data_IF_609306433620
#
_entry.id   IF_609306433620
#
_cell.length_a   1.000
_cell.length_b   1.000
_cell.length_c   1.000
_cell.angle_alpha   90.00
_cell.angle_beta   90.00
_cell.angle_gamma   90.00
#
_symmetry.space_group_name_H-M   'P 1'
#
loop_
_entity.id
_entity.type
_entity.pdbx_description
1 polymer ?
#
# COMPACT_ATOMS: atom_id res chain seq x y z
N UNK A 1 17.87 18.45 24.24
CA UNK A 1 16.72 17.46 24.44
C UNK A 1 15.39 17.99 24.57
N UNK A 2 14.34 17.67 23.24
CA UNK A 2 13.13 17.82 23.90
C UNK A 2 12.36 16.92 24.43
N UNK A 3 11.76 16.81 25.21
CA UNK A 3 10.46 16.26 25.93
C UNK A 3 8.89 16.54 25.01
N UNK A 4 8.31 15.46 24.69
CA UNK A 4 6.57 15.44 24.82
C UNK A 4 6.31 13.75 25.25
N UNK A 5 4.61 14.10 25.48
CA UNK A 5 4.14 12.86 26.16
C UNK A 5 4.47 11.57 25.22
N UNK A 6 4.09 11.44 23.82
CA UNK A 6 4.52 10.54 22.31
C UNK A 6 5.00 11.13 21.12
N UNK A 7 6.08 10.20 21.18
CA UNK A 7 6.44 10.25 19.83
C UNK A 7 5.61 9.51 18.88
N UNK A 8 5.70 9.92 17.31
CA UNK A 8 5.20 9.25 16.50
C UNK A 8 6.13 9.16 15.09
N UNK A 9 6.51 7.99 14.67
CA UNK A 9 7.71 7.87 13.95
C UNK A 9 7.33 7.01 12.58
N UNK A 10 6.90 8.17 11.45
CA UNK A 10 6.26 8.69 9.73
C UNK A 10 5.08 8.94 10.27
N UNK A 11 4.89 9.89 9.67
CA UNK A 11 3.97 10.81 7.91
C UNK A 11 2.76 10.17 7.04
N UNK A 12 3.02 9.06 7.45
CA UNK A 12 2.38 7.74 6.20
C UNK A 12 0.39 7.98 6.94
N UNK A 13 0.12 7.60 6.16
CA UNK A 13 -1.47 7.21 6.59
C UNK A 13 -1.74 6.74 8.17
N UNK A 14 -0.86 5.68 8.90
CA UNK A 14 -1.30 5.15 9.88
C UNK A 14 -0.45 6.20 10.91
N UNK A 15 -0.06 7.12 10.52
CA UNK A 15 1.12 8.16 11.66
C UNK A 15 -0.05 9.03 11.71
N UNK A 16 -0.10 10.01 10.32
CA UNK A 16 -1.75 10.91 10.66
C UNK A 16 -2.62 10.56 11.15
N UNK A 17 -2.89 9.24 11.32
CA UNK A 17 -4.43 8.89 11.88
C UNK A 17 -4.58 9.07 13.35
N UNK A 18 -3.19 8.08 13.72
CA UNK A 18 -2.71 8.17 15.30
C UNK A 18 -2.69 9.72 15.78
N UNK A 19 -2.08 10.61 15.45
CA UNK A 19 -1.79 12.28 15.47
C UNK A 19 -3.16 12.43 15.76
N UNK A 20 -4.22 12.39 14.75
CA UNK A 20 -5.57 12.77 14.85
C UNK A 20 -6.00 12.19 15.40
N UNK A 21 -6.45 10.99 15.94
CA UNK A 21 -6.90 10.44 17.16
C UNK A 21 -6.23 10.51 18.39
N UNK A 22 -5.23 10.67 18.75
CA UNK A 22 -4.95 11.12 19.93
C UNK A 22 -5.41 12.59 20.43
N UNK A 23 -5.53 13.50 19.23
CA UNK A 23 -5.63 15.06 19.42
C UNK A 23 -7.28 14.90 19.94
N UNK A 24 -7.85 14.09 19.31
CA UNK A 24 -9.57 13.85 19.29
C UNK A 24 -9.97 13.41 20.89
N UNK A 25 -8.87 12.45 21.15
CA UNK A 25 -9.42 11.86 22.57
C UNK A 25 -8.81 12.77 23.43
N UNK A 26 -7.65 13.43 23.77
CA UNK A 26 -6.39 14.15 24.61
C UNK A 26 -5.90 15.60 24.18
N UNK A 27 -6.65 16.46 23.62
CA UNK A 27 -6.36 17.87 22.99
C UNK A 27 -5.12 18.36 23.95
N UNK A 28 -4.60 18.16 24.99
CA UNK A 28 -3.44 18.31 26.09
C UNK A 28 -2.52 17.55 25.98
N UNK A 29 -2.28 16.53 25.41
CA UNK A 29 -1.55 15.60 25.45
C UNK A 29 -0.34 16.29 24.02
N UNK A 30 1.23 16.45 24.75
CA UNK A 30 2.12 16.70 24.00
C UNK A 30 2.29 15.47 22.90
N UNK A 31 2.96 15.77 21.77
CA UNK A 31 3.30 14.76 20.59
C UNK A 31 4.07 15.68 19.73
N UNK A 32 4.94 14.85 19.16
CA UNK A 32 5.90 15.29 17.45
C UNK A 32 5.47 13.88 16.84
N UNK A 33 5.38 14.44 15.80
CA UNK A 33 5.46 13.31 14.18
C UNK A 33 6.88 13.72 13.63
N UNK A 34 8.03 12.36 13.81
CA UNK A 34 9.52 12.75 13.03
C UNK A 34 9.11 11.63 11.65
N UNK A 35 9.24 12.56 10.88
CA UNK A 35 9.23 12.21 9.04
C UNK A 35 10.47 12.09 8.59
N UNK A 36 10.88 11.13 8.04
CA UNK A 36 12.24 10.76 7.12
C UNK A 36 12.18 11.73 6.04
N UNK A 37 11.39 12.28 5.54
CA UNK A 37 11.29 12.83 4.28
C UNK A 37 11.18 13.98 4.32
N UNK A 38 11.28 15.00 3.57
CA UNK A 38 10.57 16.65 3.26
C UNK A 38 9.05 16.92 3.22
N UNK A 39 8.93 17.63 4.01
CA UNK A 39 7.46 17.77 3.80
C UNK A 39 6.49 17.85 2.70
N UNK A 40 7.12 17.90 1.73
CA UNK A 40 6.14 17.72 0.44
C UNK A 40 5.86 16.06 0.03
N UNK A 41 6.30 15.32 0.92
CA UNK A 41 6.61 13.87 0.87
C UNK A 41 5.64 13.40 2.26
N UNK A 42 5.00 14.27 2.78
CA UNK A 42 3.68 14.28 3.91
C UNK A 42 2.78 13.10 3.27
N UNK A 43 2.18 12.56 3.77
CA UNK A 43 1.19 11.11 3.54
C UNK A 43 2.21 10.08 3.06
N UNK A 44 3.01 10.14 2.46
CA UNK A 44 3.98 8.76 2.20
C UNK A 44 3.31 8.17 0.86
N UNK A 45 2.51 7.16 1.23
CA UNK A 45 2.31 6.34 0.07
C UNK A 45 0.46 6.64 -0.41
N UNK A 46 0.25 7.89 0.09
CA UNK A 46 -1.25 8.28 -0.16
C UNK A 46 -0.92 10.25 -0.72
N UNK A 47 -0.78 9.90 -2.25
CA UNK A 47 -1.03 11.63 -2.54
C UNK A 47 -1.59 11.50 -4.22
N UNK A 48 -1.74 12.72 -4.42
CA UNK A 48 -1.77 13.37 -5.92
C UNK A 48 -0.77 14.14 -6.26
N UNK A 49 -0.80 14.21 -7.58
CA UNK A 49 0.14 15.44 -8.19
C UNK A 49 -0.47 15.59 -10.01
N UNK A 50 0.12 16.61 -10.02
CA UNK A 50 -0.24 17.14 -11.35
C UNK A 50 0.98 16.77 -12.32
N UNK A 51 0.20 15.42 -13.73
CA UNK A 51 0.95 15.44 -14.57
C UNK A 51 0.33 15.59 -15.71
N UNK A 52 0.79 16.73 -17.01
CA UNK A 52 0.00 17.16 -17.97
C UNK A 52 -1.28 17.52 -17.74
N UNK A 53 -1.57 18.46 -17.10
CA UNK A 53 -2.50 18.63 -16.11
C UNK A 53 -3.91 17.87 -16.07
N UNK A 54 -3.28 16.59 -16.06
CA UNK A 54 -4.27 15.40 -15.36
C UNK A 54 -3.95 15.31 -13.89
N UNK A 55 -4.67 15.39 -12.92
CA UNK A 55 -4.60 14.45 -11.86
C UNK A 55 -4.06 13.01 -11.76
N UNK A 56 -3.05 12.53 -11.16
CA UNK A 56 -2.52 11.57 -11.14
C UNK A 56 -2.75 10.82 -9.44
N UNK A 57 -2.18 9.50 -9.43
CA UNK A 57 -2.05 8.65 -8.45
C UNK A 57 -0.52 8.41 -7.85
N UNK A 58 -0.53 8.88 -6.61
CA UNK A 58 1.60 8.23 -6.16
C UNK A 58 1.64 7.37 -5.65
N UNK A 59 0.27 6.69 -5.21
CA UNK A 59 0.62 5.08 -4.55
C UNK A 59 -1.20 4.86 -4.44
N UNK A 60 -1.95 4.85 -3.09
CA UNK A 60 -2.55 4.24 -2.69
C UNK A 60 -3.89 5.04 -4.14
N UNK A 61 -4.27 4.13 -4.17
CA UNK A 61 -5.69 4.39 -5.51
C UNK A 61 -7.14 4.36 -5.32
N UNK A 62 -8.30 4.03 -5.42
CA UNK A 62 -9.65 4.38 -5.34
C UNK A 62 -10.00 3.27 -3.89
N UNK A 63 -10.97 4.13 -3.51
CA UNK A 63 -11.57 3.15 -2.66
C UNK A 63 -12.78 2.64 -2.99
N UNK A 64 -12.82 1.47 -1.91
CA UNK A 64 -14.22 0.56 -2.34
C UNK A 64 -15.19 0.66 -1.01
N UNK A 65 -16.01 1.18 -1.57
CA UNK A 65 -17.61 1.94 -1.37
C UNK A 65 -18.23 0.68 -0.10
N UNK A 66 -18.21 -0.37 -0.04
CA UNK A 66 -18.30 -1.45 0.58
C UNK A 66 -17.59 -2.02 1.93
N UNK A 67 -16.42 -1.52 1.48
CA UNK A 67 -15.15 -2.16 2.78
C UNK A 67 -14.48 -0.98 3.38
N UNK A 68 -14.33 0.12 2.16
CA UNK A 68 -13.33 1.48 2.76
C UNK A 68 -13.95 2.21 4.15
N UNK A 69 -14.56 1.38 4.82
CA UNK A 69 -15.72 2.40 5.97
C UNK A 69 -15.14 3.60 7.18
N UNK A 70 -13.69 3.49 7.18
CA UNK A 70 -13.17 3.87 8.30
C UNK A 70 -12.22 5.03 6.76
N UNK A 71 -11.86 4.77 6.06
CA UNK A 71 -11.28 5.93 4.98
C UNK A 71 -12.63 6.69 4.64
N UNK A 72 -13.86 5.96 4.08
CA UNK A 72 -15.02 6.91 3.96
C UNK A 72 -15.53 7.93 4.84
N UNK A 73 -15.68 7.65 6.40
CA UNK A 73 -15.90 8.26 7.00
C UNK A 73 -14.63 9.35 7.55
N UNK A 74 -13.99 8.74 7.24
CA UNK A 74 -12.45 10.39 7.38
C UNK A 74 -12.65 11.13 6.42
N UNK A 75 -12.90 10.77 5.11
CA UNK A 75 -13.15 11.76 4.31
C UNK A 75 -14.13 12.52 4.44
N UNK A 76 -15.62 11.88 5.02
CA UNK A 76 -16.92 12.87 5.68
C UNK A 76 -16.38 14.02 6.66
N UNK A 77 -15.96 13.30 7.65
CA UNK A 77 -15.49 14.45 8.74
C UNK A 77 -14.90 15.53 8.29
N UNK A 78 -14.36 15.05 7.33
CA UNK A 78 -13.05 16.51 6.93
C UNK A 78 -14.27 17.56 5.57
N UNK A 79 -15.04 16.98 5.54
CA UNK A 79 -15.99 17.06 4.15
C UNK A 79 -15.65 17.43 2.57
N UNK A 80 -14.17 16.24 2.39
CA UNK A 80 -13.96 16.20 1.16
C UNK A 80 -14.80 15.03 0.57
N UNK A 81 -15.60 15.86 -0.50
CA UNK A 81 -16.07 15.32 -1.84
C UNK A 81 -15.55 14.05 -2.16
N UNK A 82 -16.18 12.93 -3.01
CA UNK A 82 -15.70 11.63 -3.28
C UNK A 82 -16.56 11.82 -4.45
N UNK A 83 -16.30 11.13 -5.61
CA UNK A 83 -17.12 11.09 -7.15
C UNK A 83 -17.05 9.12 -6.80
N UNK A 84 -18.50 8.55 -6.77
CA UNK A 84 -18.79 7.54 -7.13
C UNK A 84 -18.87 6.52 -8.42
N UNK A 85 -18.35 5.41 -8.52
CA UNK A 85 -18.61 4.94 -9.76
C UNK A 85 -18.38 3.29 -10.12
N UNK A 86 -18.44 2.59 -11.01
CA UNK A 86 -18.36 1.31 -10.95
C UNK A 86 -17.29 0.84 -12.01
N UNK A 87 -16.24 0.18 -11.33
CA UNK A 87 -14.87 -0.24 -11.80
C UNK A 87 -15.47 -1.82 -12.67
N UNK A 88 -15.25 -1.25 -13.99
CA UNK A 88 -15.29 -2.65 -14.75
C UNK A 88 -13.85 -2.83 -15.29
N UNK A 89 -13.38 -3.85 -14.82
CA UNK A 89 -12.14 -4.56 -15.32
C UNK A 89 -12.28 -5.17 -16.70
N UNK A 90 -11.29 -4.87 -17.39
CA UNK A 90 -11.47 -5.29 -18.86
C UNK A 90 -9.89 -6.32 -18.91
N UNK A 91 -10.00 -7.07 -20.06
CA UNK A 91 -8.71 -7.62 -20.75
C UNK A 91 -8.38 -7.58 -21.97
N UNK A 92 -7.20 -7.58 -22.03
CA UNK A 92 -6.67 -7.58 -23.43
C UNK A 92 -7.41 -8.53 -24.35
N UNK A 93 -7.30 -9.11 -25.36
CA UNK A 93 -7.85 -9.78 -26.54
C UNK A 93 -6.60 -11.35 -26.75
N UNK A 94 -5.73 -10.88 -25.93
CA UNK A 94 -4.36 -11.22 -25.67
C UNK A 94 -4.64 -12.65 -24.36
N UNK A 95 -5.47 -12.41 -23.70
CA UNK A 95 -5.93 -12.76 -22.44
C UNK A 95 -7.28 -13.94 -22.41
N UNK A 96 -6.93 -15.28 -22.55
CA UNK A 96 -8.28 -15.88 -22.10
C UNK A 96 -9.17 -15.83 -20.81
N UNK A 97 -10.00 -15.86 -21.01
CA UNK A 97 -11.36 -15.25 -19.61
C UNK A 97 -11.61 -16.48 -18.88
N UNK A 98 -10.94 -16.53 -17.50
CA UNK A 98 -11.38 -17.57 -16.60
C UNK A 98 -11.93 -16.97 -15.73
N UNK A 99 -13.13 -17.84 -14.70
CA UNK A 99 -13.94 -17.19 -13.73
C UNK A 99 -12.64 -17.54 -12.38
N UNK A 100 -12.36 -16.19 -11.85
CA UNK A 100 -11.77 -16.18 -10.59
C UNK A 100 -12.12 -16.91 -10.03
N UNK A 101 -13.44 -16.36 -9.79
CA UNK A 101 -14.38 -16.72 -8.29
C UNK A 101 -14.60 -18.68 -8.01
N UNK A 102 -15.25 -18.74 -9.77
CA UNK A 102 -14.87 -20.55 -9.27
C UNK A 102 -13.66 -21.32 -9.30
N UNK A 103 -12.32 -20.41 -9.60
CA UNK A 103 -11.11 -20.82 -9.30
C UNK A 103 -10.91 -20.79 -7.86
N UNK A 104 -11.22 -19.88 -7.08
CA UNK A 104 -10.74 -19.46 -5.66
C UNK A 104 -11.53 -20.43 -5.17
N UNK A 105 -12.71 -21.00 -5.25
CA UNK A 105 -13.27 -21.86 -5.00
C UNK A 105 -13.10 -23.34 -4.94
N UNK A 106 -12.61 -23.37 -6.05
CA UNK A 106 -11.70 -24.95 -5.78
C UNK A 106 -10.73 -24.75 -5.27
N UNK A 107 -9.87 -24.07 -4.71
CA UNK A 107 -8.85 -23.53 -3.95
C UNK A 107 -9.15 -23.84 -2.45
N UNK A 108 -10.09 -22.95 -2.41
CA UNK A 108 -10.98 -23.11 -0.79
C UNK A 108 -11.41 -24.31 -0.45
N UNK A 109 -12.02 -25.28 -0.96
CA UNK A 109 -12.36 -26.86 -1.13
C UNK A 109 -10.99 -27.93 -0.92
N UNK A 110 -10.43 -27.56 -1.76
CA UNK A 110 -8.68 -27.92 -1.51
C UNK A 110 -8.14 -28.02 -0.35
N UNK A 111 -8.27 -26.78 0.00
CA UNK A 111 -7.31 -26.19 1.34
C UNK A 111 -7.63 -27.24 2.68
N UNK A 112 -8.45 -27.07 2.93
CA UNK A 112 -8.83 -28.26 3.97
C UNK A 112 -8.04 -29.73 4.04
N UNK A 113 -7.50 -29.97 2.83
CA UNK A 113 -7.28 -31.33 2.27
C UNK A 113 -5.59 -31.84 2.65
N UNK A 114 -5.01 -30.60 2.76
CA UNK A 114 -3.39 -30.36 2.43
C UNK A 114 -3.08 -30.51 3.77
N UNK A 115 -2.47 -31.47 3.98
CA UNK A 115 -1.72 -31.46 5.91
C UNK A 115 -0.39 -30.28 6.33
N UNK A 116 0.07 -30.19 5.17
CA UNK A 116 1.02 -29.10 5.33
C UNK A 116 0.16 -27.73 5.05
N UNK A 117 0.45 -26.65 5.99
CA UNK A 117 -0.15 -25.63 5.96
C UNK A 117 0.92 -24.38 5.61
N UNK A 118 2.01 -24.82 5.99
CA UNK A 118 3.35 -24.17 5.94
C UNK A 118 3.87 -23.73 4.75
N UNK A 119 3.02 -23.11 3.59
CA UNK A 119 3.04 -23.07 2.07
C UNK A 119 1.96 -21.09 1.42
N UNK A 120 3.10 -20.39 1.17
CA UNK A 120 2.70 -19.69 -0.13
C UNK A 120 1.40 -19.69 -0.87
N UNK A 121 0.90 -18.77 -0.63
CA UNK A 121 -0.82 -18.91 -1.77
C UNK A 121 -0.10 -19.82 -3.31
N UNK A 122 1.54 -19.52 -3.86
CA UNK A 122 1.78 -19.61 -5.43
C UNK A 122 1.72 -21.06 -4.75
N UNK A 123 2.21 -21.26 -4.22
CA UNK A 123 2.97 -22.89 -4.03
C UNK A 123 1.98 -23.91 -3.59
N UNK A 124 0.90 -23.65 -2.78
CA UNK A 124 -0.70 -24.00 -2.77
C UNK A 124 -1.41 -24.24 -3.83
N UNK A 125 -1.50 -22.85 -4.86
CA UNK A 125 -1.93 -22.76 -5.73
C UNK A 125 -1.16 -23.70 -7.26
N UNK A 126 -0.52 -24.03 -7.27
CA UNK A 126 0.00 -24.49 -8.56
C UNK A 126 0.16 -25.79 -8.19
N UNK A 127 0.18 -26.46 -6.83
CA UNK A 127 -0.04 -27.89 -6.86
C UNK A 127 -1.48 -28.42 -6.61
N UNK A 128 -2.29 -27.46 -6.93
CA UNK A 128 -3.59 -27.71 -7.27
C UNK A 128 -4.14 -27.20 -8.47
N UNK A 129 -3.58 -26.54 -9.31
CA UNK A 129 -4.23 -26.25 -10.52
C UNK A 129 -3.44 -26.87 -11.54
N UNK A 130 -2.02 -27.22 -11.40
CA UNK A 130 -0.50 -27.36 -12.35
C UNK A 130 -0.31 -25.78 -12.38
N UNK A 131 1.19 -25.28 -13.19
CA UNK A 131 1.42 -24.82 -13.82
C UNK A 131 0.82 -24.21 -15.05
N UNK A 132 0.10 -24.61 -15.97
CA UNK A 132 -0.43 -23.67 -16.96
C UNK A 132 -1.30 -23.06 -16.68
N UNK A 133 -2.07 -24.07 -16.10
CA UNK A 133 -3.76 -23.06 -15.13
C UNK A 133 -3.39 -22.00 -13.71
N UNK A 134 -2.36 -22.20 -13.02
CA UNK A 134 -1.54 -20.97 -12.30
C UNK A 134 -1.53 -19.31 -13.01
N UNK A 135 -0.61 -19.71 -14.53
CA UNK A 135 -0.37 -18.93 -14.97
C UNK A 135 -1.53 -17.95 -16.07
N UNK A 136 -2.78 -19.01 -16.04
CA UNK A 136 -3.46 -18.38 -17.22
C UNK A 136 -4.48 -17.65 -15.19
N UNK A 137 -4.52 -17.98 -13.96
CA UNK A 137 -4.94 -17.92 -13.26
C UNK A 137 -4.44 -16.66 -12.13
N UNK A 138 -3.43 -16.31 -12.90
CA UNK A 138 -2.54 -14.95 -12.38
C UNK A 138 -2.56 -13.86 -13.66
N UNK A 139 -3.14 -14.34 -14.81
CA UNK A 139 -3.42 -13.14 -15.65
C UNK A 139 -4.82 -12.54 -15.86
N UNK A 140 -5.46 -13.04 -15.36
CA UNK A 140 -6.91 -12.60 -15.13
C UNK A 140 -7.48 -12.41 -13.48
N UNK A 141 -6.62 -12.71 -12.68
CA UNK A 141 -6.12 -12.00 -11.08
C UNK A 141 -6.19 -10.59 -10.95
N UNK A 142 -4.66 -10.50 -11.76
CA UNK A 142 -4.08 -9.30 -12.63
C UNK A 142 -3.63 -8.43 -11.10
N UNK A 143 -3.15 -9.40 -10.35
CA UNK A 143 -1.88 -8.57 -9.25
C UNK A 143 -1.32 -9.73 -9.02
N UNK A 144 -0.23 -9.52 -8.13
CA UNK A 144 0.78 -10.58 -8.11
C UNK A 144 1.24 -10.26 -6.74
N UNK A 145 0.74 -9.50 -5.78
CA UNK A 145 1.02 -9.11 -4.50
C UNK A 145 0.93 -10.53 -3.35
N UNK A 146 0.12 -11.51 -3.78
CA UNK A 146 -0.58 -12.52 -2.99
C UNK A 146 0.26 -13.65 -3.32
N UNK A 147 1.37 -13.57 -3.97
CA UNK A 147 1.64 -15.08 -4.29
C UNK A 147 2.53 -15.47 -3.55
N UNK A 148 3.41 -14.56 -2.67
CA UNK A 148 4.47 -15.05 -1.57
C UNK A 148 3.59 -15.34 -0.06
N UNK A 149 2.33 -14.39 0.06
CA UNK A 149 1.43 -14.43 1.26
C UNK A 149 1.01 -15.82 1.69
N UNK A 150 1.00 -15.85 3.31
CA UNK A 150 0.29 -17.24 3.61
C UNK A 150 -1.05 -17.70 2.38
N UNK A 151 -1.15 -18.95 2.86
CA UNK A 151 -2.33 -19.65 1.69
C UNK A 151 -3.56 -18.97 2.47
N UNK A 152 -3.51 -19.10 4.16
CA UNK A 152 -5.19 -19.02 4.30
C UNK A 152 -5.26 -17.02 4.37
N UNK A 153 -4.61 -16.54 4.23
CA UNK A 153 -4.98 -14.94 4.37
C UNK A 153 -4.96 -14.66 2.84
N UNK A 154 -4.69 -14.95 1.77
CA UNK A 154 -4.88 -15.05 0.28
C UNK A 154 -6.31 -15.61 0.05
N UNK A 155 -6.51 -16.98 0.89
CA UNK A 155 -8.06 -17.74 0.40
C UNK A 155 -9.18 -16.79 1.22
N UNK A 156 -8.87 -16.00 2.11
CA UNK A 156 -9.94 -15.74 3.19
C UNK A 156 -10.13 -14.23 3.92
N UNK A 157 -8.92 -13.39 3.22
CA UNK A 157 -8.62 -12.16 3.58
C UNK A 157 -8.52 -11.22 2.77
N UNK A 158 -7.62 -11.61 1.54
CA UNK A 158 -7.29 -11.39 0.63
C UNK A 158 -8.10 -10.25 -0.35
N UNK A 159 -9.54 -11.11 -0.91
CA UNK A 159 -10.48 -10.60 -1.18
C UNK A 159 -9.79 -10.36 -2.41
N UNK A 160 -9.70 -11.38 -3.35
CA UNK A 160 -9.59 -11.73 -4.81
C UNK A 160 -10.73 -11.51 -5.40
N UNK A 161 -11.88 -11.59 -5.08
CA UNK A 161 -13.52 -11.13 -5.66
C UNK A 161 -13.52 -9.80 -5.93
N UNK A 162 -12.89 -8.87 -5.22
CA UNK A 162 -13.04 -7.98 -5.64
C UNK A 162 -12.44 -6.86 -6.88
N UNK A 163 -11.22 -7.93 -7.26
CA UNK A 163 -10.98 -7.51 -8.11
C UNK A 163 -11.67 -7.96 -9.77
N UNK A 164 -12.77 -8.47 -9.61
CA UNK A 164 -13.90 -8.77 -10.58
C UNK A 164 -14.27 -7.83 -11.17
N UNK A 165 -15.28 -7.49 -11.78
CA UNK A 165 -16.14 -6.83 -12.57
C UNK A 165 -16.94 -6.19 -11.63
N UNK A 166 -17.46 -4.81 -12.09
CA UNK A 166 -19.00 -4.35 -11.79
C UNK A 166 -18.88 -3.86 -9.88
N UNK A 167 -17.82 -3.46 -9.60
CA UNK A 167 -17.71 -3.00 -8.09
C UNK A 167 -17.54 -1.61 -7.56
N UNK A 168 -18.53 -1.34 -6.56
CA UNK A 168 -18.35 0.16 -6.14
C UNK A 168 -17.31 0.81 -5.64
N UNK A 169 -16.48 1.72 -6.45
CA UNK A 169 -15.67 2.69 -6.34
C UNK A 169 -16.08 4.22 -5.72
N UNK A 170 -14.88 4.85 -5.10
CA UNK A 170 -15.12 6.33 -4.67
C UNK A 170 -13.58 6.69 -5.21
N UNK A 171 -13.69 8.03 -5.85
CA UNK A 171 -12.81 8.66 -5.92
C UNK A 171 -12.32 8.89 -4.59
N UNK A 172 -10.57 9.06 -4.17
CA UNK A 172 -10.30 9.49 -3.07
C UNK A 172 -9.11 10.74 -3.20
N UNK A 173 -9.82 12.36 -2.91
CA UNK A 173 -9.00 13.48 -2.77
C UNK A 173 -7.74 13.06 -2.12
N UNK A 174 -6.42 12.17 -1.97
CA UNK A 174 -5.46 11.81 -1.45
C UNK A 174 -4.54 13.46 -1.09
N UNK A 175 -4.06 14.02 -1.73
CA UNK A 175 -3.61 15.63 -1.19
C UNK A 175 -4.02 16.24 -0.17
N UNK A 176 -5.99 16.54 -0.45
CA UNK A 176 -6.44 17.44 0.05
C UNK A 176 -6.58 16.65 1.29
N UNK A 177 -6.75 15.37 1.40
CA UNK A 177 -7.16 14.75 2.97
C UNK A 177 -6.16 14.75 4.00
N UNK A 178 -4.45 13.95 3.44
CA UNK A 178 -3.41 14.65 3.89
C UNK A 178 -3.10 15.93 4.60
N UNK A 179 -3.70 16.78 3.59
CA UNK A 179 -3.31 18.54 4.25
C UNK A 179 -4.32 18.79 4.69
N UNK A 180 -5.71 18.16 5.28
CA UNK A 180 -6.58 18.65 5.83
C UNK A 180 -5.87 17.97 7.34
N UNK A 181 -5.08 16.75 7.61
CA UNK A 181 -5.14 16.14 8.70
C UNK A 181 -3.97 16.73 9.38
N UNK A 182 -3.04 16.83 8.14
CA UNK A 182 -1.66 18.17 8.60
C UNK A 182 -1.97 19.31 9.52
N UNK A 183 -3.21 19.86 9.06
CA UNK A 183 -3.50 21.05 9.30
C UNK A 183 -4.29 20.85 10.65
N UNK A 184 -4.90 19.81 10.71
CA UNK A 184 -5.83 19.56 11.92
C UNK A 184 -5.20 19.16 13.10
N UNK A 185 -3.89 18.51 12.78
CA UNK A 185 -3.00 17.89 13.89
C UNK A 185 -2.05 19.39 14.31
N UNK A 186 -1.60 20.29 13.36
CA UNK A 186 -1.12 21.27 13.64
C UNK A 186 0.35 21.08 13.56
N UNK A 187 0.86 22.43 12.48
CA UNK A 187 1.92 22.18 12.11
C UNK A 187 3.19 22.03 12.64
N UNK A 188 3.35 22.83 13.41
CA UNK A 188 4.25 22.57 14.75
C UNK A 188 4.48 20.96 15.25
N UNK A 189 3.75 20.39 15.36
CA UNK A 189 3.74 19.52 15.85
C UNK A 189 4.70 18.22 14.92
N UNK A 190 5.01 18.51 13.60
CA UNK A 190 5.80 17.79 12.60
C UNK A 190 7.30 18.24 12.61
N UNK A 191 8.24 17.28 12.61
CA UNK A 191 9.43 17.48 11.83
C UNK A 191 9.78 16.57 10.90
N UNK A 192 9.77 17.52 10.11
CA UNK A 192 10.68 16.82 8.92
C UNK A 192 12.11 16.76 8.59
N UNK A 193 12.53 15.73 7.33
CA UNK A 193 14.00 14.80 7.38
C UNK A 193 14.76 14.61 8.32
N UNK A 194 13.66 14.29 9.70
CA UNK A 194 14.11 13.79 10.79
C UNK A 194 14.07 11.75 10.34
N UNK A 195 14.78 11.39 10.40
CA UNK A 195 15.22 9.90 10.11
C UNK A 195 15.25 9.35 11.57
N UNK A 196 14.58 8.75 12.17
CA UNK A 196 14.65 8.09 13.71
C UNK A 196 15.91 6.56 13.34
N UNK A 197 16.40 6.59 13.93
CA UNK A 197 17.77 5.28 13.90
C UNK A 197 18.06 4.46 15.23
N UNK A 198 17.28 5.37 16.29
CA UNK A 198 17.15 4.73 17.16
C UNK A 198 16.08 4.81 18.12
N UNK A 199 15.59 4.00 18.92
CA UNK A 199 14.58 3.79 20.35
C UNK A 199 15.17 3.39 21.51
N UNK A 200 15.71 3.59 22.68
CA UNK A 200 15.81 3.24 24.21
C UNK A 200 15.19 3.77 24.90
N UNK A 201 15.16 2.90 26.02
CA UNK A 201 14.35 3.83 27.11
C UNK A 201 16.13 4.06 27.97
N UNK A 202 15.49 5.03 28.63
CA UNK A 202 16.39 5.87 29.21
C UNK A 202 17.17 4.83 30.92
N UNK A 203 17.74 5.14 31.44
CA UNK A 203 18.27 4.46 32.85
C UNK A 203 17.71 4.97 33.99
N UNK A 204 17.48 6.30 33.59
CA UNK A 204 17.30 6.83 34.89
C UNK A 204 15.38 6.72 35.32
N UNK A 205 15.12 6.43 33.72
CA UNK A 205 13.59 6.12 33.71
C UNK A 205 12.59 5.26 33.35
N UNK A 206 13.03 3.65 33.28
CA UNK A 206 12.57 2.77 32.58
C UNK A 206 10.90 3.22 31.18
N UNK A 207 10.49 4.24 32.09
CA UNK A 207 9.19 4.62 31.81
C UNK A 207 9.65 5.95 30.43
N UNK A 208 10.27 5.90 29.93
CA UNK A 208 10.82 7.23 29.09
C UNK A 208 12.08 6.09 28.06
N UNK A 209 11.43 6.99 26.83
CA UNK A 209 12.59 6.45 25.41
C UNK A 209 13.26 7.69 25.08
N UNK A 210 14.61 7.46 24.75
CA UNK A 210 15.32 8.48 24.09
C UNK A 210 15.17 8.21 22.41
N UNK A 211 14.66 9.07 21.51
CA UNK A 211 15.10 8.61 20.48
C UNK A 211 15.76 9.36 19.74
N UNK A 212 16.62 8.94 18.57
CA UNK A 212 18.02 9.39 18.25
C UNK A 212 17.49 9.65 16.71
N UNK A 213 17.91 10.29 16.11
CA UNK A 213 17.71 11.01 14.48
C UNK A 213 19.20 10.87 13.79
N UNK A 214 18.46 10.61 12.36
CA UNK A 214 20.09 10.47 11.66
C UNK A 214 21.09 12.19 11.37
N UNK A 215 20.38 13.68 11.48
CA UNK A 215 20.83 14.19 11.66
C UNK A 215 21.51 14.59 13.68
N UNK A 216 21.66 13.52 14.47
CA UNK A 216 21.82 13.96 15.85
C UNK A 216 21.14 14.56 16.84
N UNK A 217 19.96 14.84 16.43
CA UNK A 217 19.01 15.17 17.65
C UNK A 217 18.13 14.14 18.04
N UNK A 218 17.83 14.70 19.16
CA UNK A 218 17.49 13.61 20.56
C UNK A 218 16.04 14.50 21.16
N UNK A 219 15.18 13.25 21.24
CA UNK A 219 14.07 13.68 21.48
C UNK A 219 13.93 12.52 22.73
N UNK A 220 13.05 12.79 23.66
CA UNK A 220 12.48 11.67 25.11
C UNK A 220 10.86 11.78 25.17
N UNK A 221 10.40 10.79 25.18
CA UNK A 221 8.91 10.78 25.46
C UNK A 221 9.05 9.41 26.24
N UNK A 222 7.32 9.53 26.82
CA UNK A 222 7.35 8.24 27.61
C UNK A 222 6.35 7.37 26.48
N UNK A 223 6.11 7.60 25.22
CA UNK A 223 5.23 6.54 24.57
C UNK A 223 6.06 6.71 23.68
N UNK A 224 5.93 5.74 22.32
CA UNK A 224 6.72 5.53 20.73
C UNK A 224 5.16 5.02 20.01
N UNK A 225 4.29 5.55 18.86
CA UNK A 225 4.31 4.88 17.88
C UNK A 225 4.71 4.53 16.70
N UNK A 226 5.03 3.78 16.27
CA UNK A 226 6.10 3.30 15.12
C UNK A 226 4.82 3.24 13.69
N UNK A 227 4.53 3.97 12.88
CA UNK A 227 3.86 4.16 11.43
C UNK A 227 4.48 3.95 10.39
N UNK A 228 5.82 3.20 10.25
CA UNK A 228 6.22 2.78 9.15
C UNK A 228 6.73 1.78 8.65
N UNK A 229 7.30 0.87 7.49
CA UNK A 229 7.53 0.09 6.51
C UNK A 229 8.05 -1.21 7.59
N UNK A 230 8.39 -2.05 6.66
CA UNK A 230 8.63 -3.48 7.54
C UNK A 230 10.21 -3.32 8.06
N UNK A 231 11.09 -2.82 7.19
CA UNK A 231 12.43 -2.93 7.31
C UNK A 231 12.66 -1.63 8.15
N UNK A 232 12.19 -0.37 8.28
CA UNK A 232 12.49 0.68 9.23
C UNK A 232 12.08 -0.09 10.72
N UNK A 233 10.42 -1.09 10.54
CA UNK A 233 10.36 -1.22 11.94
C UNK A 233 11.48 -2.07 12.72
N UNK A 234 11.52 -3.24 11.65
CA UNK A 234 12.80 -4.05 12.10
C UNK A 234 14.01 -3.55 12.13
N UNK A 235 14.58 -2.37 11.67
CA UNK A 235 15.47 -1.27 11.87
C UNK A 235 15.98 -0.86 13.53
N UNK A 236 14.46 -0.61 14.21
CA UNK A 236 13.94 -0.19 15.13
C UNK A 236 13.88 -0.73 17.01
N UNK A 237 13.24 -2.32 16.30
CA UNK A 237 12.82 -2.91 17.13
C UNK A 237 13.94 -4.48 16.69
N UNK A 238 15.01 -4.16 16.52
CA UNK A 238 16.06 -5.37 15.78
C UNK A 238 15.94 -6.86 16.78
N UNK A 239 15.60 -6.57 18.22
CA UNK A 239 15.89 -7.66 19.05
C UNK A 239 14.15 -8.42 19.11
N UNK A 240 13.37 -7.97 18.19
CA UNK A 240 11.94 -8.90 18.40
C UNK A 240 11.97 -9.69 16.98
N UNK A 241 11.81 -10.54 16.64
CA UNK A 241 11.78 -11.90 15.55
C UNK A 241 10.92 -11.76 15.10
N UNK A 242 9.45 -11.32 15.91
CA UNK A 242 8.02 -11.43 15.22
C UNK A 242 7.88 -10.83 13.87
N UNK A 243 8.65 -9.85 13.41
CA UNK A 243 8.72 -8.68 12.16
C UNK A 243 9.14 -9.66 11.29
N UNK A 244 9.95 -10.68 11.22
CA UNK A 244 10.22 -11.66 10.08
C UNK A 244 9.72 -11.99 9.35
N UNK A 245 8.27 -12.44 9.90
CA UNK A 245 7.27 -13.11 9.79
C UNK A 245 6.43 -12.30 8.21
N UNK A 246 6.90 -10.76 8.60
CA UNK A 246 5.92 -9.91 7.74
C UNK A 246 6.83 -8.99 6.53
N UNK A 247 6.69 -9.54 5.59
CA UNK A 247 7.24 -8.66 3.82
C UNK A 247 6.80 -7.81 3.70
N UNK A 248 7.90 -6.63 3.08
CA UNK A 248 7.43 -5.99 2.00
C UNK A 248 7.67 -6.55 0.76
N UNK A 249 7.03 -5.80 -0.50
CA UNK A 249 6.91 -6.10 -1.74
C UNK A 249 7.13 -4.63 -2.61
N UNK A 250 7.75 -4.87 -3.82
CA UNK A 250 7.71 -3.51 -4.38
C UNK A 250 6.24 -2.96 -5.02
N UNK A 251 6.24 -1.95 -5.72
CA UNK A 251 4.93 -1.19 -6.15
C UNK A 251 5.48 -0.48 -7.69
N UNK A 252 4.63 -0.32 -8.73
CA UNK A 252 4.76 0.71 -9.50
C UNK A 252 3.68 1.50 -10.26
N UNK A 253 3.31 2.85 -10.03
CA UNK A 253 2.47 3.60 -10.91
C UNK A 253 3.81 3.82 -12.32
N UNK A 254 3.48 3.97 -13.04
CA UNK A 254 3.72 4.05 -14.18
C UNK A 254 2.98 4.80 -15.60
N UNK A 255 3.17 6.18 -15.86
CA UNK A 255 2.15 7.10 -16.41
C UNK A 255 2.81 7.42 -17.54
N UNK A 256 2.50 7.72 -18.26
CA UNK A 256 2.70 8.55 -20.21
C UNK A 256 1.87 9.30 -20.30
N UNK A 257 2.28 10.70 -21.39
CA UNK A 257 1.51 11.17 -22.14
C UNK A 257 1.86 10.85 -23.62
N UNK A 258 0.55 10.65 -24.05
CA UNK A 258 1.26 10.47 -25.52
C UNK A 258 0.94 11.62 -27.02
N UNK A 259 1.48 11.49 -27.62
CA UNK A 259 0.92 12.44 -28.40
C UNK A 259 -0.22 12.59 -29.46
N UNK A 260 -0.51 13.61 -29.56
CA UNK A 260 -2.05 13.69 -30.28
C UNK A 260 -2.37 12.14 -31.54
N UNK A 261 -1.92 11.87 -32.08
CA UNK A 261 -1.93 10.85 -32.89
C UNK A 261 -1.63 9.79 -32.59
N UNK A 262 -1.54 9.28 -31.26
CA UNK A 262 -1.63 8.25 -30.70
C UNK A 262 -3.29 7.84 -30.02
N UNK A 263 -3.68 9.34 -29.76
CA UNK A 263 -5.21 9.28 -28.70
C UNK A 263 -5.99 8.10 -29.93
N UNK A 264 -6.47 8.64 -31.37
CA UNK A 264 -7.55 7.62 -31.41
C UNK A 264 -7.12 6.15 -31.54
N UNK A 265 -6.05 5.60 -31.76
CA UNK A 265 -5.92 3.97 -31.17
C UNK A 265 -5.88 3.81 -29.93
N UNK A 266 -5.16 4.55 -29.27
CA UNK A 266 -5.32 4.38 -27.57
C UNK A 266 -6.98 4.37 -26.94
N UNK A 267 -7.67 5.29 -27.55
CA UNK A 267 -9.29 5.18 -27.22
C UNK A 267 -9.56 3.86 -27.51
N UNK A 268 -9.67 3.17 -29.09
CA UNK A 268 -10.01 1.70 -29.83
C UNK A 268 -9.44 0.71 -28.47
N UNK A 269 -8.07 0.62 -28.29
CA UNK A 269 -7.53 -0.20 -27.26
C UNK A 269 -7.95 -0.39 -26.25
N UNK A 270 -8.06 0.81 -25.45
CA UNK A 270 -8.12 0.85 -23.63
C UNK A 270 -9.20 1.53 -23.35
N UNK A 271 -10.22 0.92 -23.56
CA UNK A 271 -11.68 1.74 -23.06
C UNK A 271 -11.99 1.80 -21.74
N UNK A 272 -11.19 1.00 -20.83
CA UNK A 272 -11.12 1.02 -19.17
C UNK A 272 -9.94 1.01 -18.22
N UNK A 273 -10.20 0.07 -17.09
CA UNK A 273 -9.07 -0.25 -16.82
C UNK A 273 -9.13 -1.92 -17.36
N UNK A 274 -7.64 -2.17 -17.71
CA UNK A 274 -7.33 -3.03 -18.91
C UNK A 274 -6.45 -4.10 -18.35
N UNK A 275 -6.46 -5.69 -18.11
CA UNK A 275 -5.37 -6.36 -17.49
C UNK A 275 -4.55 -6.74 -18.86
N UNK A 276 -3.48 -6.70 -18.81
CA UNK A 276 -2.37 -7.18 -20.15
C UNK A 276 -1.55 -8.41 -19.60
N UNK A 277 -0.95 -8.86 -21.08
CA UNK A 277 0.26 -9.98 -20.20
C UNK A 277 1.43 -9.41 -20.29
N UNK A 278 2.38 -9.51 -19.62
CA UNK A 278 3.52 -9.38 -19.59
C UNK A 278 3.95 -7.99 -18.09
N UNK A 279 4.96 -6.68 -18.10
CA UNK A 279 5.62 -7.03 -17.17
C UNK A 279 4.49 -5.41 -16.95
N UNK A 280 3.66 -5.20 -18.03
CA UNK A 280 2.68 -3.67 -17.58
C UNK A 280 1.71 -4.16 -16.69
N UNK A 281 0.89 -5.37 -16.64
CA UNK A 281 0.14 -6.09 -15.82
C UNK A 281 -1.36 -5.33 -16.04
N UNK A 282 -1.52 -4.08 -15.76
CA UNK A 282 -3.00 -3.25 -15.61
C UNK A 282 -2.26 -1.84 -16.45
N UNK A 283 -3.05 -1.32 -17.24
CA UNK A 283 -3.12 0.27 -18.06
C UNK A 283 -4.81 0.47 -17.37
N UNK A 284 -4.54 1.79 -17.27
CA UNK A 284 -6.36 2.71 -16.82
C UNK A 284 -5.74 4.28 -17.50
N UNK A 285 -7.26 4.26 -18.34
CA UNK A 285 -6.89 5.64 -18.92
C UNK A 285 -7.35 7.08 -17.53
N UNK A 286 -6.88 7.87 -17.37
CA UNK A 286 -6.43 8.61 -16.61
C UNK A 286 -7.24 9.91 -17.20
N UNK A 287 -6.58 10.49 -18.44
CA UNK A 287 -7.62 11.27 -19.37
C UNK A 287 -7.46 11.56 -20.28
N UNK A 288 -7.80 9.93 -21.29
CA UNK A 288 -7.87 10.17 -22.74
C UNK A 288 -7.84 11.00 -23.67
N UNK A 289 -8.53 12.38 -23.21
CA UNK A 289 -8.78 13.23 -24.34
C UNK A 289 -7.42 14.05 -24.17
N UNK A 290 -6.37 13.79 -22.95
CA UNK A 290 -5.65 14.68 -22.82
C UNK A 290 -4.06 13.47 -23.61
N UNK A 291 -4.71 12.41 -24.20
CA UNK A 291 -3.79 10.99 -23.83
C UNK A 291 -2.56 10.93 -22.85
N UNK A 292 -3.43 11.03 -21.27
CA UNK A 292 -2.70 10.69 -20.15
C UNK A 292 -2.82 9.33 -19.46
N UNK A 293 -1.97 7.86 -19.98
CA UNK A 293 -2.39 6.67 -19.24
C UNK A 293 -1.22 6.54 -18.26
N UNK A 294 -1.76 5.34 -17.29
CA UNK A 294 -0.69 4.75 -16.49
C UNK A 294 -0.82 3.51 -17.17
N UNK A 295 0.23 3.47 -17.84
CA UNK A 295 0.66 2.36 -18.65
C UNK A 295 1.06 1.10 -17.99
N UNK A 296 1.66 1.79 -16.60
CA UNK A 296 1.78 0.09 -15.72
C UNK A 296 1.35 0.67 -14.66
N UNK A 297 0.72 -0.40 -13.76
CA UNK A 297 -0.22 -0.61 -12.70
C UNK A 297 0.59 -1.89 -12.00
N UNK A 298 1.52 -2.08 -11.31
CA UNK A 298 2.42 -3.33 -11.28
C UNK A 298 2.15 -3.48 -10.10
N UNK A 299 3.26 -4.71 -9.51
CA UNK A 299 3.55 -5.26 -8.02
C UNK A 299 4.37 -6.04 -8.34
N UNK A 300 5.30 -6.54 -7.28
CA UNK A 300 6.30 -7.67 -6.95
C UNK A 300 7.31 -7.74 -8.29
N UNK A 301 7.21 -9.28 -9.07
CA UNK A 301 7.94 -9.89 -9.92
C UNK A 301 8.21 -8.47 -11.18
N UNK A 302 6.44 -8.31 -11.38
CA UNK A 302 6.57 -7.15 -12.66
C UNK A 302 7.01 -5.72 -12.95
N UNK A 303 7.24 -5.07 -11.55
CA UNK A 303 7.99 -4.13 -11.15
C UNK A 303 9.40 -4.21 -10.87
N UNK A 304 9.64 -5.43 -10.54
CA UNK A 304 11.43 -5.49 -10.11
C UNK A 304 11.69 -5.90 -12.28
N UNK A 305 11.12 -6.32 -12.73
CA UNK A 305 11.71 -6.37 -14.26
C UNK A 305 11.62 -5.32 -14.92
N UNK A 306 10.90 -3.97 -14.75
CA UNK A 306 11.20 -2.63 -15.14
C UNK A 306 11.81 -1.56 -14.57
N UNK A 307 11.88 -2.07 -12.82
CA UNK A 307 12.52 -1.06 -11.74
C UNK A 307 13.90 -0.25 -12.69
N UNK A 308 14.33 -0.57 -13.68
CA UNK A 308 15.85 0.24 -14.42
C UNK A 308 15.34 0.89 -15.62
N UNK A 309 14.47 0.78 -15.57
CA UNK A 309 13.44 1.77 -17.27
C UNK A 309 12.52 2.94 -17.11
N UNK A 310 12.64 3.26 -15.30
CA UNK A 310 11.84 4.41 -15.36
C UNK A 310 12.36 5.89 -15.25
N UNK A 311 13.18 6.02 -15.81
CA UNK A 311 13.69 7.26 -16.32
C UNK A 311 13.01 7.74 -17.46
N UNK A 312 12.27 9.21 -17.56
CA UNK A 312 12.01 9.30 -18.87
C UNK A 312 13.10 9.71 -19.98
N UNK A 313 13.63 8.63 -20.32
CA UNK A 313 14.53 8.94 -21.65
C UNK A 313 13.52 8.45 -23.29
N UNK A 314 14.35 8.78 -24.45
CA UNK A 314 14.35 8.10 -25.44
C UNK A 314 13.94 7.05 -25.55
N UNK A 315 15.23 6.13 -25.10
CA UNK A 315 14.92 4.76 -25.27
C UNK A 315 13.85 4.19 -24.35
N UNK A 316 13.92 4.18 -23.76
CA UNK A 316 12.82 3.70 -22.35
C UNK A 316 11.08 4.04 -22.66
N UNK A 317 10.67 5.29 -23.14
CA UNK A 317 9.68 5.70 -24.18
C UNK A 317 9.41 4.42 -25.06
N UNK A 318 10.25 4.44 -25.94
CA UNK A 318 10.61 3.50 -27.33
C UNK A 318 10.05 2.15 -26.48
N UNK A 319 10.85 2.15 -25.33
CA UNK A 319 10.77 0.59 -24.76
C UNK A 319 9.06 0.28 -24.07
N UNK A 320 8.10 1.40 -23.95
CA UNK A 320 7.36 1.11 -23.40
C UNK A 320 5.56 1.10 -24.26
N UNK A 321 6.41 2.31 -25.53
CA UNK A 321 5.56 2.07 -27.07
C UNK A 321 5.48 0.42 -26.76
N UNK A 322 6.51 -0.10 -27.40
CA UNK A 322 6.49 -1.38 -27.80
C UNK A 322 6.16 -3.07 -26.99
N UNK A 323 6.10 -2.33 -25.87
CA UNK A 323 5.75 -2.87 -24.54
C UNK A 323 3.98 -3.34 -24.85
N UNK A 324 3.48 -1.99 -24.94
CA UNK A 324 1.85 -1.58 -24.93
C UNK A 324 1.54 -1.84 -26.16
N UNK A 325 2.20 -2.05 -27.26
CA UNK A 325 1.61 -2.33 -28.40
C UNK A 325 1.54 -4.16 -28.83
N UNK A 326 2.58 -4.80 -28.13
CA UNK A 326 2.69 -6.02 -27.76
C UNK A 326 1.75 -6.81 -26.66
N UNK A 327 1.05 -5.98 -25.77
CA UNK A 327 0.43 -6.37 -24.43
C UNK A 327 -1.19 -6.25 -25.09
N UNK A 328 -1.40 -5.13 -25.59
CA UNK A 328 -3.00 -4.85 -26.17
C UNK A 328 -2.90 -5.82 -27.78
N UNK A 329 -1.82 -5.98 -28.54
CA UNK A 329 -1.75 -6.46 -29.63
C UNK A 329 -2.40 -5.27 -30.59
N UNK A 330 -2.08 -4.03 -30.41
CA UNK A 330 -1.81 -2.97 -31.56
C UNK A 330 -0.88 -3.86 -32.51
N UNK A 331 -0.95 -2.61 -33.84
CA UNK A 331 -0.23 -2.46 -35.14
C UNK A 331 1.37 -1.93 -34.47
N UNK A 332 2.09 -2.36 -34.66
CA UNK A 332 3.65 -1.74 -34.43
C UNK A 332 3.74 0.03 -35.43
N UNK A 333 4.77 0.08 -34.33
CA UNK A 333 4.84 1.56 -34.26
C UNK A 333 3.75 2.49 -33.97
N UNK A 334 2.71 2.40 -33.46
CA UNK A 334 1.16 3.32 -33.63
C UNK A 334 1.41 4.02 -32.91
N UNK A 335 2.47 3.95 -31.52
CA UNK A 335 2.07 4.68 -30.59
C UNK A 335 3.19 5.52 -30.41
N UNK A 336 3.33 7.05 -29.90
CA UNK A 336 4.41 7.53 -29.49
C UNK A 336 4.34 8.62 -28.06
N UNK A 337 5.45 8.44 -27.19
CA UNK A 337 5.26 8.59 -25.98
C UNK A 337 5.88 9.97 -25.86
N UNK A 338 5.53 11.32 -25.58
CA UNK A 338 5.94 12.32 -25.10
C UNK A 338 6.77 12.32 -23.63
N UNK A 339 6.52 11.82 -22.90
CA UNK A 339 7.16 11.65 -21.71
C UNK A 339 6.24 10.53 -20.95
N UNK A 340 7.33 9.59 -19.88
CA UNK A 340 6.78 8.79 -18.67
C UNK A 340 6.71 9.56 -17.45
N UNK A 341 6.04 9.09 -16.11
CA UNK A 341 6.28 9.87 -14.69
C UNK A 341 5.93 8.41 -14.13
N UNK A 342 7.36 7.73 -12.98
CA UNK A 342 7.26 6.64 -12.28
C UNK A 342 6.49 7.41 -10.77
N UNK A 343 5.80 6.35 -10.23
CA UNK A 343 6.68 6.24 -8.57
C UNK A 343 6.41 4.86 -8.37
N UNK A 344 7.59 4.50 -8.45
CA UNK A 344 8.36 3.06 -7.67
C UNK A 344 8.63 3.15 -6.50
N UNK A 345 7.92 2.22 -5.38
CA UNK A 345 7.84 1.98 -4.02
C UNK A 345 8.98 0.89 -4.31
N UNK A 346 9.68 0.99 -3.13
CA UNK A 346 10.31 -0.09 -2.86
C UNK A 346 9.41 -1.52 -1.86
N UNK A 347 8.94 -0.84 -1.04
CA UNK A 347 8.12 -1.21 -0.05
C UNK A 347 6.27 -0.39 -0.51
N UNK A 348 6.12 -1.20 -1.44
CA UNK A 348 4.57 -0.48 -1.88
C UNK A 348 3.89 -1.17 -0.75
N UNK A 349 3.42 -2.70 -0.68
CA UNK A 349 2.47 -3.41 0.09
C UNK A 349 3.20 -4.10 1.48
N UNK A 350 2.78 -4.77 2.06
CA UNK A 350 3.15 -5.93 2.45
C UNK A 350 2.45 -7.43 2.77
N UNK A 351 2.91 -8.49 2.78
CA UNK A 351 2.38 -9.54 3.28
C UNK A 351 2.97 -10.91 4.38
N UNK A 352 1.79 -11.45 5.17
CA UNK A 352 2.60 -12.45 5.91
C UNK A 352 2.81 -13.31 5.35
N UNK A 353 4.05 -14.08 6.01
CA UNK A 353 4.50 -15.53 5.30
C UNK A 353 3.45 -16.33 6.33
N UNK A 354 3.91 -17.58 6.14
CA UNK A 354 2.54 -19.14 6.11
C UNK A 354 3.15 -18.73 8.09
N UNK A 355 2.46 -18.46 8.51
CA UNK A 355 1.95 -18.37 10.46
C UNK A 355 2.55 -19.76 10.75
N UNK A 356 3.53 -19.39 12.13
CA UNK A 356 4.08 -20.21 12.96
C UNK A 356 2.67 -20.97 13.91
N UNK A 357 2.10 -21.81 13.58
CA UNK A 357 1.20 -22.56 14.49
C UNK A 357 1.84 -23.12 16.03
N UNK A 358 3.24 -23.00 15.78
CA UNK A 358 4.01 -23.61 17.21
C UNK A 358 3.93 -22.50 18.08
N UNK A 359 4.01 -21.04 17.74
CA UNK A 359 4.43 -19.65 18.23
C UNK A 359 2.91 -18.62 18.12
N UNK A 360 1.69 -19.29 17.70
CA UNK A 360 0.90 -18.82 17.72
C UNK A 360 -0.67 -18.90 17.15
N UNK A 361 -1.23 -19.29 18.33
CA UNK A 361 -2.74 -19.83 17.84
C UNK A 361 -3.70 -19.34 16.97
N UNK A 362 -3.03 -17.82 16.58
CA UNK A 362 -4.32 -17.49 15.02
C UNK A 362 -3.29 -16.17 14.71
N UNK A 363 -3.79 -15.80 13.76
CA UNK A 363 -2.79 -14.43 13.03
C UNK A 363 -3.43 -13.17 14.00
N UNK A 364 -4.39 -13.45 14.73
CA UNK A 364 -4.72 -12.02 15.40
C UNK A 364 -3.94 -12.15 16.64
N UNK A 365 -3.98 -13.40 17.10
CA UNK A 365 -2.45 -13.54 18.40
C UNK A 365 -1.45 -12.67 17.63
N UNK A 366 -0.78 -12.95 16.85
CA UNK A 366 0.25 -12.49 15.68
C UNK A 366 0.19 -11.25 15.59
N UNK A 367 -1.17 -10.50 15.41
CA UNK A 367 -0.94 -9.45 14.69
C UNK A 367 -1.00 -8.21 16.07
N UNK A 368 -1.94 -8.83 17.36
CA UNK A 368 -1.71 -8.13 18.56
C UNK A 368 -0.76 -8.26 19.35
N UNK A 369 0.50 -9.17 18.93
CA UNK A 369 1.78 -9.35 19.93
C UNK A 369 2.92 -8.25 18.59
N UNK A 370 2.30 -8.30 17.60
CA UNK A 370 3.35 -7.67 16.97
C UNK A 370 3.15 -6.09 17.21
N UNK A 371 1.26 -5.74 17.75
CA UNK A 371 1.43 -4.68 17.52
C UNK A 371 1.71 -3.58 18.82
N UNK A 372 1.85 -4.28 19.68
CA UNK A 372 2.55 -4.71 21.10
C UNK A 372 3.84 -5.32 21.46
N UNK A 373 4.89 -4.41 20.74
CA UNK A 373 6.15 -4.97 21.15
C UNK A 373 6.57 -4.89 22.78
N UNK A 374 6.27 -4.36 22.95
CA UNK A 374 6.83 -3.60 24.75
C UNK A 374 5.96 -2.36 25.23
N UNK A 375 5.91 -2.37 26.54
CA UNK A 375 5.21 -1.45 27.28
C UNK A 375 5.52 0.01 26.50
N UNK A 376 4.52 0.44 26.13
CA UNK A 376 5.18 2.22 25.87
C UNK A 376 5.29 2.06 24.50
N UNK A 377 5.36 1.45 23.60
CA UNK A 377 5.47 1.14 22.46
C UNK A 377 4.17 0.48 21.71
N UNK A 378 3.88 1.06 20.50
CA UNK A 378 2.89 0.84 19.63
C UNK A 378 3.19 0.20 18.11
N UNK A 379 3.30 -0.77 17.35
CA UNK A 379 3.51 -0.14 16.00
C UNK A 379 2.00 -0.62 14.95
N UNK A 380 1.89 0.13 14.42
CA UNK A 380 0.86 0.37 13.38
C UNK A 380 1.10 0.47 12.09
N UNK A 381 0.06 0.50 10.78
CA UNK A 381 0.06 0.36 9.33
C UNK A 381 -0.47 -1.05 8.68
N UNK A 382 -0.78 -1.03 7.70
CA UNK A 382 -1.11 -1.86 6.96
C UNK A 382 -0.62 -3.00 6.88
N UNK A 383 1.04 -3.04 7.76
CA UNK A 383 2.03 -4.11 7.54
C UNK A 383 1.41 -5.02 8.63
N UNK A 384 0.09 -4.36 9.79
CA UNK A 384 -0.05 -5.22 11.01
C UNK A 384 -1.61 -5.14 10.98
N UNK A 385 -2.51 -5.29 10.24
CA UNK A 385 -3.95 -5.61 9.60
C UNK A 385 -4.15 -6.70 9.00
N UNK A 386 -5.10 -7.40 8.84
CA UNK A 386 -5.77 -8.25 8.32
C UNK A 386 -5.90 -7.32 6.66
N UNK A 387 -6.21 -6.11 6.76
CA UNK A 387 -6.28 -5.49 5.32
C UNK A 387 -4.86 -4.86 4.81
N UNK A 388 -4.01 -6.16 4.48
CA UNK A 388 -2.63 -5.56 4.06
C UNK A 388 -2.89 -5.16 3.33
N UNK A 389 -1.66 -4.01 2.49
CA UNK A 389 -1.51 -3.65 1.16
C UNK A 389 -2.57 -2.23 0.85
N UNK A 390 -3.58 -1.96 1.98
CA UNK A 390 -4.02 -0.87 1.66
C UNK A 390 -4.22 0.24 2.87
N UNK A 391 -5.12 1.17 2.44
CA UNK A 391 -5.32 2.10 3.20
C UNK A 391 -6.45 2.08 4.46
N UNK A 392 -6.97 1.22 4.48
CA UNK A 392 -7.95 1.36 5.43
C UNK A 392 -7.52 0.38 6.46
N UNK A 393 -6.39 -1.07 5.71
CA UNK A 393 -5.74 -1.93 7.25
C UNK A 393 -4.84 -0.90 7.78
N UNK A 394 -4.25 0.58 7.22
CA UNK A 394 -3.38 0.93 8.08
C UNK A 394 -4.54 1.96 9.43
N UNK A 395 -6.13 2.54 8.99
CA UNK A 395 -6.80 2.54 9.74
C UNK A 395 -7.30 1.69 10.90
N UNK A 396 -7.31 0.77 10.24
CA UNK A 396 -7.97 -0.09 11.50
C UNK A 396 -6.63 -0.67 11.86
N UNK A 397 -5.79 -0.28 12.09
CA UNK A 397 -4.34 -1.01 12.53
C UNK A 397 -4.51 0.07 14.18
N UNK A 398 -4.79 1.64 13.27
CA UNK A 398 -4.00 2.82 14.74
C UNK A 398 -5.53 2.47 15.42
N UNK A 399 -6.75 1.97 14.94
CA UNK A 399 -7.72 1.88 15.53
C UNK A 399 -8.33 0.97 16.88
N UNK A 400 -7.75 -0.06 16.33
CA UNK A 400 -7.65 -1.53 17.09
C UNK A 400 -6.33 -0.58 18.74
N UNK A 401 -5.34 -0.19 18.29
CA UNK A 401 -4.35 0.02 19.21
C UNK A 401 -4.31 1.08 20.17
N UNK A 402 -4.96 1.87 19.61
CA UNK A 402 -4.60 3.72 19.47
C UNK A 402 -5.49 4.05 20.66
N UNK A 403 -6.36 3.50 21.44
CA UNK A 403 -7.22 3.64 22.39
C UNK A 403 -7.12 4.78 23.81
N UNK A 404 -8.63 5.06 24.34
CA UNK A 404 -8.06 6.13 25.65
C UNK A 404 -7.14 5.09 26.43
N UNK A 405 -7.47 4.22 26.95
CA UNK A 405 -6.95 3.31 27.54
C UNK A 405 -5.18 3.82 27.58
N UNK A 406 -4.56 3.66 26.55
CA UNK A 406 -3.79 3.20 25.60
C UNK A 406 -2.93 4.50 26.06
N UNK A 407 -4.10 5.61 25.50
CA UNK A 407 -3.28 6.98 25.65
C UNK A 407 -2.96 7.93 27.31
N UNK A 408 -4.29 6.77 27.78
CA UNK A 408 -4.28 7.58 29.39
C UNK A 408 -2.80 6.69 30.51
N UNK A 409 -2.77 5.81 30.62
CA UNK A 409 -2.12 4.72 31.41
C UNK A 409 -0.48 5.10 30.85
N UNK A 410 -0.56 5.41 32.31
CA UNK A 410 0.76 5.87 32.85
C UNK A 410 1.63 4.41 32.75
N UNK A 411 2.82 4.41 32.15
CA UNK A 411 3.74 3.93 32.78
C UNK A 411 4.34 2.67 33.61
#
# INVERSE_FOLDING_TARGET
MKYVDIIIIGSGMSGLYSAYKIKQLYPKISFLILEKYKKNWIGGRTSNEMFYRTEIITGAGIGRKNKDKLLYKLLNEFNLNTQEYIVNTLKSKLINTIDISKVMGKLKKEYPRFKNKDLSFKQFATKVLGEKNYKEFILNAGYTDYENEDVFETLYYYGMEDNACCWKAFSVPWRKLVLKLYHYIGIDNFKFSNKVINITKTQENPCRFLIITDNSLQYSCNKVIIGSTIDTIRTLLPSNSIYNDIEGQPFLRLYAKFTKSSIPILKEYIKGFTFVPGPLQRIIPMDPDNGVYMIAYNDNNNTIALKNNLQNTKTNRELYEILLEKSLGMPENSLHIIAIKDYYWPIGTHYYKPLNIELYKSREEFIDKAQHPEKGILVVGEALSRNQGWTEGALESVKAVVTEDWVKKEC
#
